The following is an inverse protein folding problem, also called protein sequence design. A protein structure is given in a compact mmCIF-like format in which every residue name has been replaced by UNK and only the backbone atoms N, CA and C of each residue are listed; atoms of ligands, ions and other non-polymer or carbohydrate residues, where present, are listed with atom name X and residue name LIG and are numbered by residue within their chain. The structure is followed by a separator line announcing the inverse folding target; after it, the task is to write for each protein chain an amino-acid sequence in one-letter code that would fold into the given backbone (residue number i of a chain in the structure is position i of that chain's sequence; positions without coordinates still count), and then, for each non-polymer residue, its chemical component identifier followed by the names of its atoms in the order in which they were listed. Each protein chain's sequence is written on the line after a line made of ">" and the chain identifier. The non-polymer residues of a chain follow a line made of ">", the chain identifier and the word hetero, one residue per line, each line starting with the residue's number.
data_IF_321455345499
#
_entry.id   IF_321455345499
#
_cell.length_a   1.000
_cell.length_b   1.000
_cell.length_c   1.000
_cell.angle_alpha   90.00
_cell.angle_beta   90.00
_cell.angle_gamma   90.00
#
_symmetry.space_group_name_H-M   'P 1'
#
loop_
_entity.id
_entity.type
_entity.pdbx_description
1 polymer ?
#
# COMPACT_ATOMS: atom_id res chain seq x y z
N UNK A 1 15.56 -2.11 9.97
CA UNK A 1 14.64 -3.00 9.70
C UNK A 1 14.50 -4.18 10.57
N UNK A 2 13.74 -4.74 10.86
CA UNK A 2 13.86 -6.36 11.87
C UNK A 2 13.33 -7.33 10.85
N UNK A 3 13.84 -8.19 10.72
CA UNK A 3 12.88 -9.55 9.23
C UNK A 3 12.89 -10.63 9.93
N UNK A 4 11.69 -11.58 9.63
CA UNK A 4 11.57 -12.96 10.57
C UNK A 4 10.88 -13.48 9.44
N UNK A 5 11.12 -15.08 9.71
CA UNK A 5 11.08 -16.24 8.55
C UNK A 5 10.12 -17.19 9.25
N UNK A 6 9.04 -17.33 10.10
CA UNK A 6 8.71 -18.40 10.64
C UNK A 6 8.21 -19.23 9.90
N UNK A 7 7.85 -20.74 10.57
CA UNK A 7 8.16 -21.78 9.53
C UNK A 7 6.27 -22.02 9.65
N UNK A 8 5.89 -21.18 10.41
CA UNK A 8 4.34 -21.54 10.58
C UNK A 8 3.37 -20.31 10.16
N UNK A 9 2.54 -20.65 10.02
CA UNK A 9 1.50 -19.33 10.48
C UNK A 9 1.08 -19.35 11.77
N UNK A 10 0.64 -20.04 12.31
CA UNK A 10 0.85 -19.57 14.36
C UNK A 10 1.81 -18.74 14.81
N UNK A 11 3.31 -19.25 14.33
CA UNK A 11 4.37 -18.44 14.44
C UNK A 11 4.53 -17.23 14.51
N UNK A 12 4.06 -17.02 12.85
CA UNK A 12 3.84 -15.68 12.70
C UNK A 12 3.06 -14.64 13.32
N UNK A 13 1.89 -15.41 13.88
CA UNK A 13 1.02 -14.32 14.32
C UNK A 13 1.32 -14.25 15.95
N UNK A 14 1.81 -15.24 16.43
CA UNK A 14 2.46 -15.22 17.85
C UNK A 14 3.98 -14.03 17.85
N UNK A 15 4.49 -14.14 16.73
CA UNK A 15 5.31 -13.47 16.65
C UNK A 15 5.03 -11.93 16.54
N UNK A 16 3.95 -11.68 15.72
CA UNK A 16 3.34 -10.42 15.59
C UNK A 16 2.21 -9.91 16.54
N UNK A 17 1.99 -10.51 17.37
CA UNK A 17 1.25 -10.39 18.87
C UNK A 17 2.31 -9.82 19.90
N UNK A 18 3.17 -10.58 20.00
CA UNK A 18 4.23 -10.45 21.18
C UNK A 18 5.26 -8.72 20.67
N UNK A 19 5.38 -8.32 19.29
CA UNK A 19 6.09 -7.81 19.15
C UNK A 19 4.66 -6.12 19.18
N UNK A 20 3.63 -6.37 19.24
CA UNK A 20 2.94 -5.44 19.19
C UNK A 20 2.68 -5.30 20.76
N UNK A 21 3.06 -6.03 21.52
CA UNK A 21 2.53 -5.99 22.80
C UNK A 21 4.00 -5.49 23.61
N UNK A 22 5.04 -5.65 22.80
CA UNK A 22 6.72 -4.95 23.47
C UNK A 22 6.32 -3.46 23.34
N UNK A 23 5.27 -2.67 22.51
CA UNK A 23 5.51 -1.46 21.83
C UNK A 23 6.72 -0.65 21.62
N UNK A 24 7.63 -2.05 20.99
CA UNK A 24 9.04 -1.42 20.77
C UNK A 24 8.79 -1.26 18.94
N UNK A 25 7.89 -1.38 18.32
CA UNK A 25 7.85 -1.58 16.50
C UNK A 25 6.61 -0.89 16.27
N UNK A 26 6.63 0.49 15.48
CA UNK A 26 5.36 1.42 15.47
C UNK A 26 4.91 0.91 14.29
N UNK A 27 5.44 -0.03 13.02
CA UNK A 27 4.90 -0.63 11.94
C UNK A 27 5.62 -2.09 11.73
N UNK A 28 4.49 -2.94 11.57
CA UNK A 28 4.51 -4.76 11.53
C UNK A 28 3.92 -5.00 9.89
N UNK A 29 4.65 -5.48 9.09
CA UNK A 29 4.20 -5.87 8.01
C UNK A 29 4.37 -8.04 7.75
N UNK A 30 2.75 -8.40 7.58
CA UNK A 30 3.06 -9.47 7.15
C UNK A 30 3.10 -10.02 5.71
N UNK A 31 4.28 -10.54 4.83
CA UNK A 31 3.81 -10.48 3.50
C UNK A 31 4.39 -12.14 3.09
N UNK A 32 3.37 -13.07 2.69
CA UNK A 32 1.67 -12.52 2.73
C UNK A 32 0.59 -13.58 3.61
N UNK A 33 -0.39 -12.96 3.65
CA UNK A 33 -1.62 -14.02 4.32
C UNK A 33 -1.85 -15.30 3.81
N UNK A 34 -1.66 -15.20 2.37
CA UNK A 34 -0.85 -16.82 1.25
C UNK A 34 -0.14 -17.41 1.92
N UNK A 35 1.08 -16.82 2.51
CA UNK A 35 2.38 -17.53 3.23
C UNK A 35 2.09 -18.17 4.17
N UNK A 36 0.43 -18.03 5.58
CA UNK A 36 0.24 -18.46 6.67
C UNK A 36 0.06 -19.73 6.79
N UNK A 37 0.80 -20.75 6.34
CA UNK A 37 0.80 -22.31 6.30
C UNK A 37 0.00 -22.55 7.84
N UNK A 38 -1.10 -23.01 8.06
CA UNK A 38 -1.46 -23.49 9.45
C UNK A 38 -0.38 -24.89 9.58
N UNK A 39 -0.02 -25.05 11.18
CA UNK A 39 1.18 -26.61 11.01
C UNK A 39 0.08 -27.45 10.79
N UNK A 40 -1.03 -28.18 11.18
CA UNK A 40 -1.42 -29.40 11.01
C UNK A 40 -1.22 -29.31 9.19
N UNK A 41 -1.39 -27.88 8.57
CA UNK A 41 -1.33 -28.57 6.91
C UNK A 41 0.32 -28.89 6.80
N UNK A 42 1.02 -28.63 7.17
CA UNK A 42 2.70 -28.66 7.44
C UNK A 42 2.87 -30.00 7.51
N UNK A 43 2.09 -30.66 8.82
CA UNK A 43 2.53 -32.19 9.16
C UNK A 43 2.00 -32.92 8.64
N UNK A 44 0.75 -32.71 7.96
CA UNK A 44 -0.29 -33.51 7.04
C UNK A 44 0.75 -34.07 6.00
N UNK A 45 -0.06 -34.96 5.36
CA UNK A 45 0.34 -35.78 4.41
C UNK A 45 0.26 -35.05 2.97
N UNK A 46 0.73 -35.67 1.82
CA UNK A 46 0.51 -35.10 0.50
C UNK A 46 -1.41 -35.49 -0.13
N UNK A 47 -2.07 -34.57 -0.27
CA UNK A 47 -3.27 -34.72 -0.71
C UNK A 47 -4.16 -35.05 0.27
N UNK A 48 -4.01 -34.70 1.62
CA UNK A 48 -4.66 -34.25 2.95
C UNK A 48 -5.80 -33.20 2.24
N UNK A 49 -6.85 -33.16 2.78
CA UNK A 49 -7.52 -32.14 2.57
C UNK A 49 -7.76 -31.06 3.85
N UNK A 50 -7.30 -30.16 3.99
CA UNK A 50 -7.26 -29.21 5.18
C UNK A 50 -8.11 -28.21 4.82
N UNK A 51 -9.01 -28.64 4.69
CA UNK A 51 -10.49 -27.01 4.08
C UNK A 51 -10.51 -26.30 5.64
N UNK A 52 -10.53 -25.18 5.08
CA UNK A 52 -10.63 -24.36 6.03
C UNK A 52 -9.62 -23.93 7.22
N UNK A 53 -8.75 -24.43 7.24
CA UNK A 53 -7.77 -24.54 8.71
C UNK A 53 -7.42 -23.32 8.35
N UNK A 54 -6.52 -22.49 7.60
CA UNK A 54 -6.20 -20.98 7.44
C UNK A 54 -7.58 -20.26 7.53
N UNK A 55 -8.53 -20.13 7.31
CA UNK A 55 -9.24 -19.05 7.54
C UNK A 55 -9.76 -18.91 9.72
N UNK A 56 -9.63 -20.43 9.78
CA UNK A 56 -9.69 -20.37 10.89
C UNK A 56 -8.84 -20.06 12.17
N UNK A 57 -7.42 -20.34 11.83
CA UNK A 57 -6.44 -19.90 12.65
C UNK A 57 -6.47 -18.44 12.32
N UNK A 58 -6.48 -17.47 11.17
CA UNK A 58 -6.92 -16.07 10.92
C UNK A 58 -7.59 -15.41 11.59
N UNK A 59 -9.18 -16.02 11.73
CA UNK A 59 -10.17 -15.97 12.85
C UNK A 59 -9.68 -15.54 14.65
N UNK A 60 -8.63 -16.53 14.39
CA UNK A 60 -8.53 -16.97 16.01
C UNK A 60 -7.30 -15.97 16.40
N UNK A 61 -6.33 -15.87 15.51
CA UNK A 61 -5.28 -14.64 15.12
C UNK A 61 -5.81 -13.50 15.39
N UNK A 62 -6.67 -12.93 14.60
CA UNK A 62 -7.28 -11.51 14.82
C UNK A 62 -7.94 -11.16 15.40
N UNK A 63 -8.74 -12.03 16.35
CA UNK A 63 -9.57 -11.67 17.50
C UNK A 63 -8.06 -11.41 19.02
N UNK A 64 -7.52 -11.89 19.12
CA UNK A 64 -6.28 -11.44 20.09
C UNK A 64 -5.80 -10.34 19.84
N UNK A 65 -5.37 -9.93 18.56
CA UNK A 65 -4.45 -9.00 17.70
C UNK A 65 -5.53 -7.50 17.98
N UNK A 66 -6.46 -7.84 17.29
CA UNK A 66 -7.13 -6.77 17.43
C UNK A 66 -7.41 -5.66 19.00
N UNK A 67 -7.30 -6.60 20.12
CA UNK A 67 -7.48 -6.18 21.60
C UNK A 67 -5.98 -5.57 21.98
N UNK A 68 -5.13 -5.98 21.36
CA UNK A 68 -3.51 -5.96 21.75
C UNK A 68 -3.38 -4.77 20.66
N UNK A 69 -3.65 -4.90 19.87
CA UNK A 69 -3.21 -3.42 18.19
C UNK A 69 -3.68 -2.33 18.92
N UNK A 70 -5.53 -2.39 19.73
CA UNK A 70 -6.24 -1.32 20.11
C UNK A 70 -5.94 -0.64 21.21
N UNK A 71 -5.04 -1.20 22.05
CA UNK A 71 -4.02 -0.76 23.19
C UNK A 71 -3.03 -0.32 22.72
N UNK A 72 -2.05 -0.14 21.58
CA UNK A 72 -0.08 -0.29 21.46
C UNK A 72 -0.74 1.14 20.36
N UNK A 73 0.61 1.21 19.74
CA UNK A 73 0.81 2.51 19.09
C UNK A 73 1.24 1.86 17.59
N UNK A 74 1.08 0.67 17.49
CA UNK A 74 1.67 -0.36 16.48
C UNK A 74 0.77 -0.52 15.51
N UNK A 75 1.21 -0.12 13.76
CA UNK A 75 0.18 -0.45 13.07
C UNK A 75 0.80 -1.75 12.46
N UNK A 76 -0.27 -2.56 12.05
CA UNK A 76 0.37 -3.93 11.46
C UNK A 76 -1.03 -4.07 9.90
N UNK A 77 -0.26 -4.41 8.78
CA UNK A 77 -0.08 -4.71 7.78
C UNK A 77 -0.13 -6.10 7.56
N UNK A 78 -1.69 -5.95 6.88
CA UNK A 78 -1.50 -7.54 5.96
C UNK A 78 -1.24 -7.21 4.31
N UNK A 79 -0.33 -7.98 3.82
CA UNK A 79 -0.48 -8.25 2.64
C UNK A 79 -1.30 -9.34 2.31
N UNK A 80 -1.85 -9.18 1.28
CA UNK A 80 -3.11 -10.84 0.67
C UNK A 80 -2.85 -10.73 -1.04
N UNK A 81 -3.08 -12.02 -1.50
CA UNK A 81 -3.29 -12.18 -2.62
C UNK A 81 -4.41 -12.53 -3.30
N UNK A 82 -4.65 -12.26 -4.42
CA UNK A 82 -6.09 -12.13 -5.58
C UNK A 82 -6.51 -13.57 -5.97
N UNK A 83 -6.78 -14.46 -5.69
CA UNK A 83 -7.67 -15.56 -6.00
C UNK A 83 -8.82 -15.53 -6.74
N UNK A 84 -8.91 -16.23 -7.66
CA UNK A 84 -10.60 -16.52 -8.95
C UNK A 84 -11.00 -17.85 -8.16
N UNK A 85 -12.25 -17.68 -7.43
CA UNK A 85 -12.80 -18.70 -7.38
C UNK A 85 -14.08 -19.01 -8.63
N UNK A 86 -13.29 -20.80 -9.09
CA UNK A 86 -13.89 -21.56 -10.04
C UNK A 86 -15.31 -21.67 -9.92
N UNK A 87 -16.04 -21.64 -11.01
CA UNK A 87 -17.48 -22.12 -11.43
C UNK A 87 -18.27 -20.85 -10.64
N UNK A 88 -17.84 -19.57 -10.89
CA UNK A 88 -18.74 -18.44 -10.05
C UNK A 88 -19.08 -17.86 -12.15
N UNK A 89 -19.83 -17.89 -12.31
CA UNK A 89 -20.63 -17.52 -13.74
C UNK A 89 -21.12 -15.82 -13.32
N UNK A 90 -21.70 -15.72 -11.85
CA UNK A 90 -22.29 -14.06 -11.84
C UNK A 90 -21.79 -13.44 -10.85
N UNK A 91 -21.25 -12.23 -10.65
CA UNK A 91 -20.95 -11.09 -9.35
C UNK A 91 -19.29 -11.62 -9.65
N UNK A 92 -18.58 -11.15 -8.70
CA UNK A 92 -17.23 -10.88 -8.85
C UNK A 92 -16.53 -12.77 -8.25
N UNK A 93 -15.82 -12.98 -8.72
CA UNK A 93 -15.12 -13.94 -8.62
C UNK A 93 -13.80 -13.98 -7.94
N UNK A 94 -13.63 -12.81 -7.64
CA UNK A 94 -12.08 -12.82 -6.79
C UNK A 94 -12.52 -12.92 -5.80
N UNK A 95 -11.48 -13.17 -4.70
CA UNK A 95 -11.36 -14.18 -2.83
C UNK A 95 -9.78 -13.48 -2.76
N UNK A 96 -10.05 -13.61 -1.50
CA UNK A 96 -8.42 -14.02 -0.73
C UNK A 96 -8.42 -14.94 -0.42
N UNK A 97 -7.06 -15.77 -0.11
CA UNK A 97 -7.00 -16.53 1.26
C UNK A 97 -6.58 -16.12 2.85
N UNK A 98 -7.13 -17.24 3.11
CA UNK A 98 -7.27 -16.62 4.56
C UNK A 98 -9.14 -16.35 5.44
N UNK A 99 -9.45 -16.87 4.41
CA UNK A 99 -11.23 -16.59 4.73
C UNK A 99 -11.23 -14.98 4.87
N UNK A 100 -12.36 -14.97 5.44
CA UNK A 100 -13.35 -13.53 5.42
C UNK A 100 -13.04 -12.25 6.74
N UNK A 101 -12.13 -13.41 7.96
CA UNK A 101 -11.82 -12.72 9.10
C UNK A 101 -10.86 -10.82 9.01
N UNK A 102 -10.10 -10.66 8.04
CA UNK A 102 -9.23 -9.79 7.80
C UNK A 102 -9.96 -8.65 6.91
N UNK A 103 -11.48 -9.28 6.21
CA UNK A 103 -12.25 -8.53 5.60
C UNK A 103 -12.71 -7.35 6.85
N UNK A 104 -13.54 -8.05 8.14
CA UNK A 104 -14.12 -7.21 9.20
C UNK A 104 -13.47 -6.54 10.24
N UNK A 105 -12.27 -7.20 10.43
CA UNK A 105 -10.97 -7.06 11.55
C UNK A 105 -10.41 -5.76 10.79
N UNK A 106 -9.90 -5.78 9.67
CA UNK A 106 -9.54 -4.52 9.47
C UNK A 106 -9.98 -3.24 9.42
N UNK A 107 -9.43 -2.13 9.89
CA UNK A 107 -9.72 -0.56 9.84
C UNK A 107 -9.57 -0.29 8.42
N UNK A 108 -8.66 -0.42 7.79
CA UNK A 108 -8.39 -0.14 6.66
C UNK A 108 -8.25 -1.34 5.27
N UNK A 109 -8.23 -1.24 3.90
CA UNK A 109 -8.30 -2.21 3.11
C UNK A 109 -8.36 -1.20 1.50
N UNK A 110 -7.38 -1.76 0.84
CA UNK A 110 -6.46 -0.97 -0.34
C UNK A 110 -6.85 -2.14 -0.76
N UNK A 111 -7.06 -2.06 -2.08
CA UNK A 111 -6.55 -2.94 -3.56
C UNK A 111 -5.68 -2.27 -4.52
N UNK A 112 -4.84 -2.98 -4.88
CA UNK A 112 -3.54 -2.32 -5.36
C UNK A 112 -3.80 -2.57 -7.14
N UNK A 113 -4.18 -2.30 -8.09
CA UNK A 113 -4.15 -3.18 -9.58
C UNK A 113 -2.70 -2.16 -10.61
N UNK A 114 -2.20 -3.21 -11.14
CA UNK A 114 -1.23 -2.43 -12.28
C UNK A 114 -2.63 -1.94 -13.70
N UNK A 115 -2.41 -0.73 -14.00
CA UNK A 115 -3.71 0.33 -14.98
C UNK A 115 -2.25 -0.40 -16.07
N UNK A 116 -0.92 -0.18 -16.15
CA UNK A 116 -0.13 -0.28 -17.52
C UNK A 116 1.29 -0.52 -17.35
N UNK A 117 2.06 -1.07 -17.96
CA UNK A 117 3.42 -0.91 -17.70
C UNK A 117 3.98 -0.15 -18.45
N UNK A 118 5.17 0.94 -17.26
CA UNK A 118 6.17 1.76 -18.20
C UNK A 118 7.18 1.26 -18.90
N UNK A 119 7.70 1.61 -20.10
CA UNK A 119 8.62 1.74 -20.49
C UNK A 119 9.42 2.53 -21.29
N UNK A 120 11.22 2.50 -21.13
CA UNK A 120 11.75 3.70 -21.47
C UNK A 120 12.87 2.72 -22.44
N UNK A 121 12.83 2.91 -23.52
CA UNK A 121 13.58 2.75 -24.98
C UNK A 121 13.30 1.19 -25.47
N UNK A 122 11.86 0.80 -25.07
CA UNK A 122 11.66 -0.55 -25.41
C UNK A 122 11.58 -1.35 -24.08
N UNK A 123 12.33 -1.02 -23.17
CA UNK A 123 12.52 -1.75 -21.53
C UNK A 123 11.45 -1.79 -20.99
N UNK A 124 11.53 -2.72 -19.92
CA UNK A 124 10.11 -2.62 -18.79
C UNK A 124 10.72 -1.82 -17.57
N UNK A 125 10.50 -0.55 -17.52
CA UNK A 125 10.98 0.09 -16.12
C UNK A 125 10.09 0.45 -14.84
N UNK A 126 9.05 0.05 -15.26
CA UNK A 126 8.00 0.20 -14.17
C UNK A 126 6.50 0.03 -14.22
N UNK A 127 5.95 0.16 -13.44
CA UNK A 127 4.88 -0.01 -13.56
C UNK A 127 3.86 1.43 -13.13
N UNK A 128 2.48 1.28 -13.60
CA UNK A 128 1.69 2.46 -13.25
C UNK A 128 0.29 1.70 -12.60
N UNK A 129 0.42 2.19 -10.94
CA UNK A 129 -0.60 1.42 -10.27
C UNK A 129 -1.76 1.96 -9.95
N UNK A 130 -3.09 1.58 -9.56
CA UNK A 130 -4.14 2.20 -8.85
C UNK A 130 -4.36 1.97 -7.72
N UNK A 131 -4.56 2.59 -6.48
CA UNK A 131 -4.76 2.08 -5.23
C UNK A 131 -6.38 2.84 -4.81
N UNK A 132 -6.82 1.76 -4.46
CA UNK A 132 -8.10 2.10 -4.72
C UNK A 132 -8.66 1.45 -2.89
N UNK A 133 -9.27 3.20 -2.12
CA UNK A 133 -9.58 2.44 -0.39
C UNK A 133 -11.38 2.17 -0.60
N UNK A 134 -11.35 0.46 -0.37
CA UNK A 134 -12.62 -0.36 -0.54
C UNK A 134 -13.03 -0.32 1.19
N UNK A 135 -12.46 -0.63 2.10
CA UNK A 135 -13.12 -0.40 3.23
C UNK A 135 -12.01 1.09 4.06
N UNK A 136 -12.43 1.97 4.67
CA UNK A 136 -11.53 3.01 6.05
C UNK A 136 -12.68 3.30 6.76
N UNK A 137 -12.46 2.79 8.03
CA UNK A 137 -13.19 3.16 9.42
C UNK A 137 -12.58 4.66 10.22
N UNK A 138 -11.76 5.42 8.93
CA UNK A 138 -11.19 6.27 9.93
C UNK A 138 -11.59 7.78 9.05
N UNK A 139 -11.65 7.53 8.10
CA UNK A 139 -12.35 8.79 6.85
C UNK A 139 -13.27 8.24 5.61
N UNK A 140 -13.89 8.97 4.97
CA UNK A 140 -14.79 8.33 3.94
C UNK A 140 -13.71 7.43 2.52
N UNK A 141 -14.51 6.32 2.63
CA UNK A 141 -14.09 5.27 1.92
C UNK A 141 -14.63 5.82 0.53
N UNK A 142 -13.89 4.23 -0.31
CA UNK A 142 -13.45 4.63 -1.89
C UNK A 142 -13.27 5.73 -2.83
N UNK A 143 -12.19 6.28 -2.02
CA UNK A 143 -11.05 7.02 -2.71
C UNK A 143 -10.20 6.73 -3.64
N UNK A 144 -9.65 7.01 -4.80
CA UNK A 144 -8.57 6.17 -5.72
C UNK A 144 -7.37 6.98 -5.72
N UNK A 145 -6.31 6.94 -6.22
CA UNK A 145 -5.05 7.14 -6.96
C UNK A 145 -4.44 6.22 -7.56
N UNK A 146 -3.66 7.34 -8.43
CA UNK A 146 -2.82 5.96 -9.13
C UNK A 146 -1.55 7.11 -9.26
N UNK A 147 -0.69 6.40 -9.19
CA UNK A 147 1.06 6.50 -9.08
C UNK A 147 2.26 5.33 -9.74
N UNK A 148 2.91 5.91 -10.37
CA UNK A 148 4.31 4.90 -11.17
C UNK A 148 4.95 4.35 -9.52
N UNK A 149 5.40 2.74 -9.78
CA UNK A 149 6.32 2.31 -9.29
C UNK A 149 7.68 1.99 -10.15
N UNK A 150 8.99 2.33 -9.74
CA UNK A 150 9.70 2.02 -10.71
C UNK A 150 10.99 0.77 -10.20
N UNK A 151 11.22 0.19 -11.05
CA UNK A 151 11.68 -0.92 -10.45
C UNK A 151 13.13 -0.74 -9.87
N UNK A 152 13.45 -1.62 -9.01
CA UNK A 152 14.53 -1.21 -7.87
C UNK A 152 14.32 0.07 -7.02
N UNK A 153 13.87 1.30 -7.76
CA UNK A 153 13.49 2.50 -6.77
C UNK A 153 12.23 2.64 -6.10
N UNK A 154 11.22 1.87 -6.32
CA UNK A 154 10.05 2.10 -5.56
C UNK A 154 8.66 3.18 -6.03
N UNK A 155 8.45 3.78 -5.22
CA UNK A 155 7.28 5.04 -5.77
C UNK A 155 8.42 5.97 -6.07
N UNK A 156 7.72 6.41 -7.42
CA UNK A 156 8.16 7.89 -8.26
C UNK A 156 7.51 8.97 -7.29
N UNK A 157 8.15 9.48 -7.05
CA UNK A 157 8.10 10.78 -5.98
C UNK A 157 7.80 11.72 -7.05
N UNK A 158 8.72 12.06 -7.76
CA UNK A 158 8.62 13.15 -8.21
C UNK A 158 7.37 13.48 -9.58
N UNK A 159 7.38 11.79 -10.07
CA UNK A 159 5.87 12.00 -10.63
C UNK A 159 4.70 12.10 -10.04
N UNK A 160 4.45 11.79 -8.70
CA UNK A 160 3.28 12.12 -7.87
C UNK A 160 3.62 12.81 -7.91
N UNK A 161 4.11 14.00 -7.38
CA UNK A 161 4.22 15.29 -7.02
C UNK A 161 3.49 16.14 -8.45
N UNK A 162 4.20 15.97 -9.25
CA UNK A 162 3.90 16.83 -10.71
C UNK A 162 2.56 16.34 -11.37
N UNK A 163 2.37 14.85 -11.03
CA UNK A 163 0.49 14.49 -11.43
C UNK A 163 -0.27 15.23 -10.83
N UNK A 164 0.03 15.69 -9.24
CA UNK A 164 -0.71 16.46 -8.31
C UNK A 164 -0.64 17.77 -8.70
N UNK A 165 0.67 18.11 -8.76
CA UNK A 165 0.88 19.92 -9.12
C UNK A 165 -0.24 19.83 -10.50
N UNK A 166 -0.43 19.39 -11.43
CA UNK A 166 -0.96 19.53 -12.66
C UNK A 166 -2.33 18.99 -12.26
N UNK A 167 -2.85 18.52 -11.43
CA UNK A 167 -4.62 18.31 -10.91
C UNK A 167 -4.70 19.41 -10.12
N UNK A 168 -4.00 20.56 -9.69
CA UNK A 168 -4.34 21.51 -8.77
C UNK A 168 -3.76 22.75 -9.30
N UNK A 169 -3.74 22.47 -10.71
CA UNK A 169 -3.38 24.03 -11.59
C UNK A 169 -1.85 25.02 -11.08
N UNK A 170 -1.12 23.77 -10.53
CA UNK A 170 0.34 24.55 -9.74
C UNK A 170 1.14 24.28 -10.42
N UNK A 171 0.74 23.52 -11.40
CA UNK A 171 1.99 23.26 -12.56
C UNK A 171 1.21 23.13 -13.76
N UNK A 172 1.22 24.32 -14.72
CA UNK A 172 0.88 24.16 -16.07
C UNK A 172 0.79 23.51 -17.21
N UNK A 173 0.25 22.78 -17.95
CA UNK A 173 0.55 21.52 -18.75
C UNK A 173 -0.19 22.17 -20.34
N UNK A 174 0.70 22.63 -21.21
CA UNK A 174 0.25 23.21 -22.84
C UNK A 174 0.91 22.21 -23.40
N UNK A 175 -0.18 21.26 -24.15
CA UNK A 175 0.25 20.34 -25.28
C UNK A 175 0.99 19.46 -24.55
N UNK A 176 2.70 19.06 -25.06
CA UNK A 176 3.40 18.55 -24.53
C UNK A 176 4.21 18.91 -23.36
N UNK A 177 4.19 20.59 -23.17
CA UNK A 177 5.05 21.16 -21.99
C UNK A 177 4.69 21.22 -21.04
N UNK A 178 5.26 21.39 -19.69
CA UNK A 178 5.12 21.35 -18.60
C UNK A 178 6.07 23.18 -17.69
N UNK A 179 4.71 23.78 -17.41
CA UNK A 179 5.53 25.15 -16.74
C UNK A 179 5.01 25.08 -15.32
N UNK A 180 6.39 25.80 -14.16
CA UNK A 180 6.01 25.99 -13.28
C UNK A 180 6.22 27.80 -12.29
N UNK A 181 5.86 28.83 -12.67
CA UNK A 181 5.98 29.93 -12.31
C UNK A 181 6.55 30.71 -13.48
N UNK A 182 6.03 30.69 -14.57
CA UNK A 182 6.17 30.81 -16.31
C UNK A 182 7.94 30.00 -16.69
N UNK A 183 8.10 29.38 -15.85
CA UNK A 183 8.98 28.51 -16.47
C UNK A 183 9.30 27.14 -16.92
N UNK A 184 9.84 26.67 -17.91
CA UNK A 184 9.56 25.78 -18.51
C UNK A 184 10.44 24.47 -17.57
N UNK A 185 9.73 23.51 -17.30
CA UNK A 185 10.35 22.39 -16.10
C UNK A 185 10.30 20.94 -17.45
N UNK A 186 9.17 21.03 -18.54
CA UNK A 186 10.21 20.07 -19.51
C UNK A 186 8.87 19.49 -20.57
N UNK A 187 9.80 18.62 -21.74
CA UNK A 187 8.82 18.36 -22.33
C UNK A 187 8.77 17.20 -22.65
N UNK A 188 7.25 16.66 -21.96
CA UNK A 188 6.51 15.34 -21.67
C UNK A 188 7.23 15.06 -20.41
N UNK A 189 6.16 14.21 -19.52
CA UNK A 189 6.46 13.62 -18.13
C UNK A 189 7.59 13.39 -17.74
N UNK A 190 8.36 12.32 -18.69
CA UNK A 190 9.56 11.75 -18.45
C UNK A 190 10.73 12.83 -18.25
N UNK A 191 10.63 13.93 -19.09
CA UNK A 191 11.56 14.69 -19.11
C UNK A 191 11.40 15.63 -17.58
N UNK A 192 10.16 15.83 -17.74
CA UNK A 192 9.95 16.92 -16.21
C UNK A 192 10.24 16.61 -15.11
N UNK A 193 10.08 15.10 -14.70
CA UNK A 193 10.50 14.19 -14.12
C UNK A 193 12.05 14.43 -13.59
N UNK A 194 12.38 13.92 -14.77
CA UNK A 194 14.34 14.28 -14.63
C UNK A 194 14.23 15.66 -14.49
N UNK A 195 13.78 16.38 -14.76
CA UNK A 195 14.05 18.01 -14.24
C UNK A 195 13.95 18.29 -12.49
N UNK A 196 12.73 17.37 -12.45
CA UNK A 196 12.25 17.75 -10.91
C UNK A 196 13.54 17.15 -9.76
N UNK A 197 13.73 15.61 -10.17
CA UNK A 197 14.78 15.21 -10.08
C UNK A 197 16.43 15.77 -9.70
N UNK A 198 16.72 16.40 -10.53
CA UNK A 198 17.93 16.97 -10.22
C UNK A 198 17.71 18.90 -10.48
N UNK A 199 16.38 19.11 -9.76
CA UNK A 199 16.12 20.66 -9.47
C UNK A 199 15.78 20.55 -8.15
N UNK A 200 16.24 20.00 -6.90
CA UNK A 200 15.28 19.64 -5.67
C UNK A 200 14.61 21.24 -4.83
N UNK A 201 15.20 22.09 -5.64
CA UNK A 201 14.58 23.40 -4.53
C UNK A 201 13.31 23.96 -6.10
N UNK A 202 12.84 23.32 -7.13
CA UNK A 202 11.73 23.30 -7.57
C UNK A 202 11.06 22.43 -7.33
N UNK A 203 11.78 21.48 -7.31
CA UNK A 203 10.73 19.88 -6.17
C UNK A 203 9.87 20.36 -5.12
N UNK A 204 10.96 20.90 -4.03
CA UNK A 204 10.08 21.16 -2.73
C UNK A 204 9.44 22.72 -2.70
N UNK A 205 9.39 23.58 -3.84
CA UNK A 205 8.42 24.59 -4.05
C UNK A 205 7.07 23.89 -4.38
N UNK A 206 7.34 23.09 -5.35
CA UNK A 206 5.55 22.86 -5.94
C UNK A 206 5.25 21.87 -4.92
N UNK A 207 6.18 21.08 -4.65
CA UNK A 207 5.55 20.08 -3.28
C UNK A 207 4.94 20.45 -1.75
N UNK A 208 5.45 21.98 -1.78
CA UNK A 208 4.78 22.82 -0.67
C UNK A 208 3.22 23.27 -1.06
N UNK A 209 3.26 23.78 -2.78
CA UNK A 209 2.01 24.02 -2.89
C UNK A 209 1.02 23.39 -3.23
N UNK A 210 1.29 21.79 -3.47
CA UNK A 210 0.73 20.82 -3.43
C UNK A 210 -0.03 20.42 -2.21
N UNK A 211 1.00 20.30 -1.25
CA UNK A 211 0.20 19.87 0.04
C UNK A 211 -0.64 20.95 0.70
N UNK A 212 -0.51 22.19 0.44
CA UNK A 212 -1.39 23.15 1.05
C UNK A 212 -2.44 23.00 -0.07
N UNK A 213 -2.53 22.72 -0.96
CA UNK A 213 -3.87 22.65 -2.03
C UNK A 213 -4.89 21.30 -1.65
N UNK A 214 -4.03 20.30 -0.61
CA UNK A 214 -4.91 18.99 -0.51
C UNK A 214 -4.89 19.56 0.92
N UNK A 215 -5.01 20.41 1.63
CA UNK A 215 -5.15 20.64 3.02
C UNK A 215 -4.31 20.15 4.00
N UNK A 216 -3.32 19.64 3.65
CA UNK A 216 -1.98 18.78 4.48
C UNK A 216 -0.67 19.61 4.67
N UNK A 217 -1.56 21.02 4.78
CA UNK A 217 0.16 21.80 5.99
C UNK A 217 0.10 21.37 6.77
N UNK A 218 1.38 21.13 7.45
CA UNK A 218 1.82 20.94 8.70
C UNK A 218 1.75 22.29 9.59
N UNK A 219 0.06 21.86 10.21
CA UNK A 219 0.43 22.84 11.08
C UNK A 219 1.57 22.46 12.22
N UNK A 220 2.36 23.32 12.02
CA UNK A 220 3.84 23.20 13.38
C UNK A 220 2.86 23.76 14.31
N UNK A 221 2.61 22.25 14.99
CA UNK A 221 1.65 22.00 16.59
C UNK A 221 2.95 22.98 17.43
N UNK A 222 2.50 24.08 17.78
CA UNK A 222 3.01 24.76 18.63
C UNK A 222 2.29 24.64 19.74
N UNK A 223 2.44 23.09 20.57
CA UNK A 223 2.57 22.59 21.98
C UNK A 223 3.62 22.96 22.61
N UNK A 224 4.62 23.97 22.89
CA UNK A 224 4.78 24.52 24.14
C UNK A 224 4.06 25.25 24.84
N UNK A 225 3.42 24.41 25.81
CA UNK A 225 3.31 24.64 27.34
C UNK A 225 2.79 23.18 27.55
#
# INVERSE_FOLDING_TARGET
>A
MLISQPDTGEQALEICETLVRSGAVDVIVIDSVAALVPRAELEGDMGDTHVGLQARLMSQALRKLTGTVSRSNTTVIFINQIREKIGVMFGNPETTPGGRALKFYSSIRMEIRRVTTLKDGGEMVGSRVRVKVVKNKCAPPFKQTEFDIMYGQGISYEGDVLDLAVSGDIVEKTGAWYSFDDMKIGQGRENSKTYLSENEKVLESITKKVMSFMGLDQETDKSEK
#
